data_IF_218640930997
#
_entry.id   IF_218640930997
#
_cell.length_a   1.000
_cell.length_b   1.000
_cell.length_c   1.000
_cell.angle_alpha   90.00
_cell.angle_beta   90.00
_cell.angle_gamma   90.00
#
_symmetry.space_group_name_H-M   'P 1'
#
loop_
_entity.id
_entity.type
_entity.pdbx_description
1 polymer ?
#
# COMPACT_ATOMS: atom_id res chain seq x y z
N UNK A 1 11.71 22.31 -18.55
CA UNK A 1 10.56 22.71 -17.89
C UNK A 1 9.77 21.08 -17.93
N UNK A 2 10.59 20.26 -17.47
CA UNK A 2 10.24 18.54 -17.23
C UNK A 2 8.95 18.41 -16.80
N UNK A 3 8.19 18.18 -17.22
CA UNK A 3 6.56 17.47 -17.04
C UNK A 3 7.14 16.09 -16.33
N UNK A 4 7.13 15.94 -14.76
CA UNK A 4 6.95 14.42 -14.13
C UNK A 4 5.56 13.68 -14.83
N UNK A 5 5.60 13.26 -15.26
CA UNK A 5 4.04 12.40 -15.50
C UNK A 5 4.09 10.96 -14.52
N UNK A 6 4.20 11.92 -13.39
CA UNK A 6 3.66 11.03 -12.05
C UNK A 6 2.13 10.17 -12.18
N UNK A 7 2.13 8.80 -12.40
CA UNK A 7 1.09 8.33 -12.65
C UNK A 7 0.38 7.68 -11.57
N UNK A 8 -0.81 8.07 -11.37
CA UNK A 8 -1.74 7.93 -10.81
C UNK A 8 -2.04 6.28 -10.62
N UNK A 9 -1.78 5.42 -9.87
CA UNK A 9 -1.41 3.89 -9.72
C UNK A 9 -2.76 3.27 -8.99
N UNK A 10 -3.69 4.01 -7.90
CA UNK A 10 -4.34 3.72 -7.36
C UNK A 10 -4.67 5.02 -6.20
N UNK A 11 -6.15 4.66 -5.97
CA UNK A 11 -6.78 5.42 -5.24
C UNK A 11 -7.53 4.73 -4.33
N UNK A 12 -7.78 5.56 -2.72
CA UNK A 12 -8.83 5.00 -2.13
C UNK A 12 -9.62 6.37 -1.17
N UNK A 13 -10.91 5.97 -0.94
CA UNK A 13 -11.75 6.37 -0.21
C UNK A 13 -11.21 6.67 1.34
N UNK A 14 -11.03 7.68 2.01
CA UNK A 14 -10.55 7.46 3.47
C UNK A 14 -12.29 7.16 4.13
N UNK A 15 -11.90 6.79 5.55
CA UNK A 15 -13.13 5.73 6.24
C UNK A 15 -13.39 7.07 7.57
N UNK A 16 -14.98 6.42 7.78
CA UNK A 16 -14.84 6.75 9.04
C UNK A 16 -15.40 5.76 9.78
N UNK A 17 -15.32 5.80 11.24
CA UNK A 17 -15.55 4.26 11.71
C UNK A 17 -17.11 5.06 12.48
N UNK A 18 -18.05 4.56 12.35
CA UNK A 18 -19.38 5.04 13.17
C UNK A 18 -19.10 4.61 14.46
N UNK A 19 -19.11 3.11 14.40
CA UNK A 19 -19.12 2.17 15.76
C UNK A 19 -18.52 0.59 15.48
N UNK A 20 -18.11 0.32 16.82
CA UNK A 20 -17.20 -1.12 16.64
C UNK A 20 -15.60 -1.21 16.48
N UNK A 21 -14.90 -0.46 16.16
CA UNK A 21 -13.50 -0.15 16.02
C UNK A 21 -12.71 -1.01 16.78
N UNK A 22 -13.30 -1.35 17.83
CA UNK A 22 -12.45 -2.32 18.90
C UNK A 22 -13.38 -4.16 19.05
N UNK A 23 -14.46 -3.41 18.20
CA UNK A 23 -15.34 -4.92 18.36
C UNK A 23 -14.78 -5.91 17.24
N UNK A 24 -14.16 -5.38 16.19
CA UNK A 24 -12.86 -6.57 15.15
C UNK A 24 -12.00 -7.05 15.97
N UNK A 25 -11.45 -6.85 16.52
CA UNK A 25 -10.25 -7.24 17.72
C UNK A 25 -10.95 -9.18 18.25
N UNK A 26 -12.23 -8.68 18.42
CA UNK A 26 -13.19 -9.84 19.34
C UNK A 26 -13.63 -10.61 18.60
N UNK A 27 -13.98 -9.62 17.04
CA UNK A 27 -14.45 -11.07 15.70
C UNK A 27 -15.80 -10.28 15.43
N UNK A 28 -16.23 -9.43 16.28
CA UNK A 28 -17.63 -8.87 16.09
C UNK A 28 -17.42 -7.78 14.96
N UNK A 29 -18.84 -7.52 14.33
CA UNK A 29 -18.60 -6.42 12.39
C UNK A 29 -18.20 -5.11 13.69
N UNK A 30 -17.77 -3.91 12.80
CA UNK A 30 -17.47 -2.95 12.74
C UNK A 30 -18.79 -1.64 11.86
N UNK A 31 -19.09 -0.86 11.98
CA UNK A 31 -20.06 0.31 11.10
C UNK A 31 -18.92 0.98 10.52
N UNK A 32 -18.55 1.23 9.38
CA UNK A 32 -17.84 1.98 8.57
C UNK A 32 -18.43 2.94 7.59
N UNK A 33 -18.22 4.14 7.20
CA UNK A 33 -18.71 5.07 5.91
C UNK A 33 -17.38 5.37 5.21
N UNK A 34 -17.78 5.72 3.92
CA UNK A 34 -16.95 6.26 3.38
C UNK A 34 -16.57 7.51 3.01
N UNK A 35 -15.75 8.58 3.27
CA UNK A 35 -15.87 9.93 3.74
C UNK A 35 -15.08 10.25 2.01
N UNK A 36 -15.70 11.54 1.66
CA UNK A 36 -15.27 12.07 0.57
C UNK A 36 -13.54 13.21 0.84
N UNK A 37 -12.61 12.31 0.67
CA UNK A 37 -11.34 12.57 1.26
C UNK A 37 -10.53 11.39 0.75
N UNK A 38 -9.66 11.54 -0.37
CA UNK A 38 -8.97 9.99 -1.05
C UNK A 38 -7.40 9.96 -0.59
N UNK A 39 -7.63 8.90 -0.22
CA UNK A 39 -5.43 9.03 -0.37
C UNK A 39 -5.34 7.96 -1.78
N UNK A 40 -4.40 8.94 -2.65
CA UNK A 40 -3.59 8.69 -3.78
C UNK A 40 -2.46 8.24 -4.05
N UNK A 41 -1.99 7.26 -4.44
CA UNK A 41 -0.68 6.55 -4.85
C UNK A 41 -0.47 6.99 -6.09
N UNK A 42 0.78 7.47 -5.95
CA UNK A 42 1.62 7.54 -7.31
C UNK A 42 2.51 7.16 -7.44
N UNK A 43 2.93 6.79 -8.65
CA UNK A 43 4.12 6.05 -8.75
C UNK A 43 5.06 7.09 -9.89
N UNK A 44 6.17 7.20 -9.52
CA UNK A 44 7.48 8.91 -9.83
C UNK A 44 8.34 7.80 -10.50
N UNK A 45 8.67 8.08 -11.77
CA UNK A 45 9.26 7.40 -12.08
C UNK A 45 10.83 7.43 -12.00
N UNK A 46 11.19 8.37 -11.17
CA UNK A 46 12.62 8.81 -10.91
C UNK A 46 12.82 8.47 -9.83
N UNK A 47 11.49 7.89 -8.74
CA UNK A 47 12.05 7.39 -7.18
C UNK A 47 12.03 6.28 -7.29
N UNK A 48 13.51 5.69 -7.48
CA UNK A 48 13.92 4.54 -7.09
C UNK A 48 13.21 3.89 -5.56
N UNK A 49 13.32 2.44 -5.73
CA UNK A 49 12.81 1.64 -4.38
C UNK A 49 13.77 1.74 -3.18
N UNK A 50 12.93 2.03 -2.14
CA UNK A 50 14.00 2.18 -1.08
C UNK A 50 15.14 1.18 -0.75
N UNK A 51 16.21 1.82 -0.05
CA UNK A 51 17.44 0.64 -0.05
C UNK A 51 16.66 -0.54 0.93
N UNK A 52 16.69 -0.25 1.76
CA UNK A 52 15.75 -1.95 2.61
C UNK A 52 14.82 -2.59 1.41
N UNK A 53 14.15 -2.22 0.46
CA UNK A 53 12.89 -3.00 -0.62
C UNK A 53 13.74 -3.41 -1.21
N UNK A 54 15.27 -2.72 -1.77
CA UNK A 54 15.91 -3.57 -2.78
C UNK A 54 16.56 -4.44 -2.31
N UNK A 55 17.37 -4.58 -0.62
CA UNK A 55 17.78 -5.45 0.02
C UNK A 55 16.50 -7.31 0.30
N UNK A 56 15.14 -6.86 0.56
CA UNK A 56 14.30 -7.60 0.39
C UNK A 56 14.20 -8.26 -0.67
N UNK A 57 14.00 -7.54 -2.10
CA UNK A 57 13.33 -8.14 -3.24
C UNK A 57 15.23 -8.94 -3.25
N UNK A 58 15.97 -8.65 -3.01
CA UNK A 58 17.31 -9.58 -3.21
C UNK A 58 17.39 -11.07 -2.56
N UNK A 59 16.86 -10.85 -1.63
CA UNK A 59 16.64 -11.59 -0.32
C UNK A 59 15.75 -12.98 -1.25
N UNK A 60 14.56 -12.76 -1.17
CA UNK A 60 13.63 -13.14 -1.61
C UNK A 60 13.72 -13.59 -3.06
N UNK A 61 15.01 -13.35 -4.04
CA UNK A 61 15.33 -13.44 -5.53
C UNK A 61 16.04 -14.81 -4.90
N UNK A 62 16.94 -14.63 -3.91
CA UNK A 62 17.70 -15.59 -3.69
C UNK A 62 17.01 -16.99 -2.60
N UNK A 63 16.46 -16.64 -2.05
CA UNK A 63 15.78 -17.61 -1.49
C UNK A 63 14.95 -18.98 -2.46
N UNK A 64 14.15 -18.01 -3.68
CA UNK A 64 13.17 -18.60 -4.48
C UNK A 64 14.35 -19.24 -5.50
N UNK A 65 15.28 -18.79 -6.06
CA UNK A 65 16.32 -19.79 -6.58
C UNK A 65 16.44 -21.09 -5.73
N UNK A 66 17.05 -20.94 -4.38
CA UNK A 66 17.15 -22.20 -3.65
C UNK A 66 16.14 -23.08 -3.83
N UNK A 67 14.83 -22.23 -3.69
CA UNK A 67 13.65 -23.87 -3.82
C UNK A 67 13.45 -24.44 -4.81
N UNK A 68 14.04 -24.30 -6.57
CA UNK A 68 14.36 -25.00 -7.63
C UNK A 68 14.91 -25.79 -7.81
N UNK A 69 16.29 -25.84 -7.05
CA UNK A 69 17.40 -26.85 -7.08
C UNK A 69 17.28 -27.97 -6.44
#
# INVERSE_FOLDING_TARGET
>A
MWLSLALVIATAPGKLILTGEYAVLDGAPAIVTAVDRRAVARRDAVRGSSPFLLAVAHEIANKRGADHA
#
